data_IF_836570068090
#
_entry.id   IF_836570068090
#
_cell.length_a   1.000
_cell.length_b   1.000
_cell.length_c   1.000
_cell.angle_alpha   90.00
_cell.angle_beta   90.00
_cell.angle_gamma   90.00
#
_symmetry.space_group_name_H-M   'P 1'
#
loop_
_entity.id
_entity.type
_entity.pdbx_description
1 polymer ?
#
# COMPACT_ATOMS: atom_id res chain seq x y z
N UNK A 1 28.98 -33.05 -28.40
CA UNK A 1 28.03 -32.18 -27.92
C UNK A 1 27.77 -32.13 -26.90
N UNK A 2 28.02 -30.83 -26.33
CA UNK A 2 28.94 -30.40 -25.30
C UNK A 2 26.89 -30.08 -23.99
N UNK A 3 27.64 -30.14 -22.66
CA UNK A 3 26.61 -30.55 -22.23
C UNK A 3 25.65 -29.22 -22.21
N UNK A 4 25.83 -27.99 -23.26
CA UNK A 4 25.41 -26.31 -22.97
C UNK A 4 24.46 -26.58 -24.33
N UNK A 5 24.47 -27.98 -25.20
CA UNK A 5 23.64 -27.72 -26.51
C UNK A 5 22.53 -28.17 -25.76
N UNK A 6 22.53 -29.31 -24.75
CA UNK A 6 21.26 -29.68 -24.29
C UNK A 6 20.44 -29.05 -23.43
N UNK A 7 20.82 -28.15 -22.63
CA UNK A 7 20.15 -27.33 -21.56
C UNK A 7 19.72 -26.07 -22.31
N UNK A 8 20.67 -25.89 -23.70
CA UNK A 8 19.64 -24.73 -24.88
C UNK A 8 18.65 -25.74 -25.59
N UNK A 9 18.59 -27.08 -25.44
CA UNK A 9 17.21 -27.50 -26.20
C UNK A 9 15.97 -27.81 -24.95
N UNK A 10 16.48 -27.71 -23.73
CA UNK A 10 15.83 -27.95 -22.37
C UNK A 10 15.14 -26.31 -22.38
N UNK A 11 15.51 -25.61 -22.49
CA UNK A 11 15.35 -24.33 -22.11
C UNK A 11 14.23 -23.92 -23.11
N UNK A 12 14.53 -24.10 -24.66
CA UNK A 12 13.72 -23.84 -25.82
C UNK A 12 12.01 -24.56 -25.85
N UNK A 13 12.52 -25.99 -24.91
CA UNK A 13 11.26 -26.63 -24.87
C UNK A 13 10.71 -26.15 -23.82
N UNK A 14 10.99 -25.82 -22.63
CA UNK A 14 10.38 -25.34 -21.58
C UNK A 14 10.07 -24.14 -21.27
N UNK A 15 10.81 -23.00 -21.94
CA UNK A 15 9.97 -22.05 -22.49
C UNK A 15 8.68 -21.75 -23.41
N UNK A 16 8.47 -22.78 -24.27
CA UNK A 16 7.32 -22.69 -25.21
C UNK A 16 6.25 -23.05 -24.30
N UNK A 17 6.44 -24.57 -23.42
CA UNK A 17 5.52 -25.12 -22.99
C UNK A 17 5.22 -23.55 -21.50
N UNK A 18 6.54 -23.45 -21.01
CA UNK A 18 5.65 -22.06 -20.03
C UNK A 18 4.33 -21.35 -20.90
N UNK A 19 5.16 -20.72 -22.51
CA UNK A 19 4.71 -19.59 -22.95
C UNK A 19 3.14 -19.76 -23.42
N UNK A 20 2.78 -21.12 -23.54
CA UNK A 20 1.59 -22.00 -24.18
C UNK A 20 0.97 -21.64 -23.14
N UNK A 21 1.84 -22.31 -21.65
CA UNK A 21 0.72 -22.39 -20.41
C UNK A 21 0.31 -20.67 -19.78
N UNK A 22 0.93 -19.79 -20.06
CA UNK A 22 0.78 -18.25 -19.57
C UNK A 22 0.29 -17.81 -20.62
N UNK A 23 0.26 -18.23 -22.22
CA UNK A 23 -1.05 -17.79 -22.83
C UNK A 23 -2.21 -18.64 -22.66
N UNK A 24 -2.18 -19.77 -22.22
CA UNK A 24 -3.40 -20.57 -22.08
C UNK A 24 -3.95 -19.81 -20.67
N UNK A 25 -3.49 -19.37 -19.85
CA UNK A 25 -3.81 -19.43 -18.51
C UNK A 25 -4.32 -17.51 -18.24
N UNK A 26 -3.89 -16.81 -19.38
CA UNK A 26 -3.89 -15.57 -20.09
C UNK A 26 -5.10 -16.01 -20.72
N UNK A 27 -4.95 -16.75 -22.09
CA UNK A 27 -6.16 -16.67 -22.81
C UNK A 27 -7.51 -17.75 -22.49
N UNK A 28 -7.36 -18.78 -21.78
CA UNK A 28 -8.15 -19.58 -21.11
C UNK A 28 -9.18 -19.07 -20.24
N UNK A 29 -8.61 -17.67 -19.84
CA UNK A 29 -9.65 -16.96 -18.89
C UNK A 29 -10.16 -15.56 -19.59
N UNK A 30 -10.66 -15.38 -21.13
CA UNK A 30 -10.78 -14.66 -22.08
C UNK A 30 -12.20 -14.13 -21.30
N UNK A 31 -12.61 -14.68 -20.70
CA UNK A 31 -14.18 -13.56 -19.54
C UNK A 31 -13.57 -13.07 -18.38
N UNK A 32 -12.00 -13.54 -17.89
CA UNK A 32 -11.79 -12.46 -16.74
C UNK A 32 -10.96 -11.96 -17.30
N UNK A 33 -10.38 -11.97 -18.66
CA UNK A 33 -9.72 -10.78 -19.22
C UNK A 33 -10.30 -9.65 -19.34
N UNK A 34 -11.56 -9.52 -19.38
CA UNK A 34 -12.49 -8.25 -20.44
C UNK A 34 -12.86 -7.74 -18.51
N UNK A 35 -13.09 -8.96 -16.77
CA UNK A 35 -12.90 -8.04 -16.46
C UNK A 35 -11.78 -7.63 -15.66
N UNK A 36 -10.67 -8.03 -15.94
CA UNK A 36 -9.37 -7.62 -14.89
C UNK A 36 -9.02 -6.36 -16.11
N UNK A 37 -8.79 -6.47 -17.22
CA UNK A 37 -8.32 -5.30 -17.81
C UNK A 37 -9.16 -4.06 -17.39
N UNK A 38 -10.58 -4.24 -17.02
CA UNK A 38 -11.53 -2.93 -16.53
C UNK A 38 -10.85 -2.67 -15.04
N UNK A 39 -10.81 -4.07 -14.10
CA UNK A 39 -10.05 -3.72 -13.00
C UNK A 39 -8.85 -2.85 -12.69
N UNK A 40 -7.83 -3.64 -13.83
CA UNK A 40 -6.95 -3.41 -13.53
C UNK A 40 -6.71 -1.30 -14.11
N UNK A 41 -7.20 -1.21 -14.86
CA UNK A 41 -7.34 0.17 -15.00
C UNK A 41 -8.01 0.67 -14.09
N UNK A 42 -8.89 0.32 -13.50
CA UNK A 42 -9.39 1.03 -12.12
C UNK A 42 -8.03 0.86 -11.15
N UNK A 43 -7.45 -0.02 -10.82
CA UNK A 43 -6.99 -0.32 -9.99
C UNK A 43 -5.48 0.96 -10.55
N UNK A 44 -5.17 1.09 -11.31
CA UNK A 44 -3.85 1.70 -11.90
C UNK A 44 -4.36 3.33 -11.45
N UNK A 45 -5.70 3.70 -11.98
CA UNK A 45 -6.33 4.78 -12.12
C UNK A 45 -6.21 4.51 -10.14
N UNK A 46 -6.98 4.27 -9.29
CA UNK A 46 -7.03 4.49 -8.16
C UNK A 46 -5.11 5.08 -7.19
N UNK A 47 -4.18 3.73 -7.68
CA UNK A 47 -2.84 4.17 -7.48
C UNK A 47 -2.11 5.49 -7.47
N UNK A 48 -2.86 5.68 -8.88
CA UNK A 48 -2.33 7.38 -9.57
C UNK A 48 -3.12 7.97 -8.02
N UNK A 49 -3.92 8.14 -8.54
CA UNK A 49 -5.03 9.22 -7.22
C UNK A 49 -4.42 9.18 -6.00
N UNK A 50 -4.14 8.17 -5.08
CA UNK A 50 -3.71 7.94 -4.24
C UNK A 50 -2.37 8.51 -3.78
N UNK A 51 -1.33 8.44 -5.47
CA UNK A 51 -0.03 9.02 -5.28
C UNK A 51 -0.30 10.34 -5.02
N UNK A 52 -1.12 11.15 -5.67
CA UNK A 52 -1.91 12.61 -5.81
C UNK A 52 -2.25 12.98 -4.90
N UNK A 53 -3.01 12.26 -3.51
CA UNK A 53 -3.50 12.82 -2.76
C UNK A 53 -2.37 12.82 -1.73
N UNK A 54 -1.48 11.49 -1.65
CA UNK A 54 -0.20 11.56 -0.69
C UNK A 54 0.77 12.70 -0.97
N UNK A 55 0.97 13.40 -2.05
CA UNK A 55 1.83 14.56 -3.05
C UNK A 55 0.88 15.60 -2.48
N UNK A 56 -0.74 15.50 -2.10
CA UNK A 56 -1.01 16.75 -2.43
C UNK A 56 -1.41 17.18 -0.51
N UNK A 57 -1.12 16.31 0.62
CA UNK A 57 -1.30 16.06 1.53
C UNK A 57 -0.02 16.34 2.35
N UNK A 58 1.27 16.28 1.61
CA UNK A 58 2.41 16.63 2.22
C UNK A 58 3.00 18.00 1.91
N UNK A 59 2.23 18.17 0.49
CA UNK A 59 2.44 19.72 0.00
C UNK A 59 1.31 20.57 0.73
N UNK A 60 0.49 20.51 1.08
CA UNK A 60 -0.33 20.96 1.86
C UNK A 60 0.39 21.30 3.44
N UNK A 61 0.50 20.25 3.66
CA UNK A 61 1.72 20.55 4.93
C UNK A 61 2.72 21.40 5.13
N UNK A 62 3.75 21.47 4.37
CA UNK A 62 4.55 22.35 3.87
C UNK A 62 4.24 23.82 3.70
N UNK A 63 3.11 24.03 2.69
CA UNK A 63 2.71 25.05 2.67
C UNK A 63 2.03 25.88 4.08
N UNK A 64 1.57 24.73 4.79
CA UNK A 64 0.82 25.38 6.08
C UNK A 64 2.11 25.76 6.88
N UNK A 65 3.19 24.93 7.49
CA UNK A 65 3.74 25.51 8.21
C UNK A 65 4.50 26.60 7.05
N UNK A 66 4.59 27.13 6.28
CA UNK A 66 5.52 27.60 5.46
C UNK A 66 4.91 29.63 4.91
N UNK A 67 3.75 29.30 5.20
CA UNK A 67 2.51 30.55 4.91
C UNK A 67 1.83 30.82 5.78
N UNK A 68 1.31 29.67 6.40
CA UNK A 68 0.23 30.11 7.54
C UNK A 68 0.25 30.42 9.26
N UNK A 69 2.17 30.59 8.94
CA UNK A 69 2.56 30.63 10.60
C UNK A 69 1.92 32.34 10.39
N UNK A 70 1.48 33.24 9.78
CA UNK A 70 0.86 34.57 10.07
C UNK A 70 -1.35 34.13 10.29
N UNK A 71 -1.71 33.26 10.57
CA UNK A 71 -2.97 33.10 10.97
C UNK A 71 -4.00 32.32 9.95
N UNK A 72 -4.53 31.58 9.90
CA UNK A 72 -5.80 31.07 8.97
C UNK A 72 -6.64 30.18 10.22
N UNK A 73 -6.46 29.89 11.15
CA UNK A 73 -7.10 29.27 12.46
C UNK A 73 -7.36 29.86 13.47
N UNK A 74 -8.89 30.77 13.44
CA UNK A 74 -9.38 31.04 15.39
C UNK A 74 -9.05 29.35 15.76
N UNK A 75 -8.47 29.47 17.18
CA UNK A 75 -8.13 28.13 17.88
C UNK A 75 -9.15 26.67 17.38
N UNK A 76 -8.13 25.66 17.53
CA UNK A 76 -8.86 24.85 17.88
C UNK A 76 -9.40 24.00 19.02
N UNK A 77 -10.02 23.78 19.30
CA UNK A 77 -11.18 23.50 20.29
C UNK A 77 -10.29 22.72 21.38
N UNK A 78 -9.79 22.61 22.59
CA UNK A 78 -8.86 21.78 23.16
C UNK A 78 -10.22 20.44 23.84
N UNK A 79 -9.86 19.36 22.77
CA UNK A 79 -10.33 18.05 23.01
C UNK A 79 -9.85 17.54 24.46
N UNK A 80 -10.28 17.57 25.74
CA UNK A 80 -10.41 17.36 27.06
C UNK A 80 -10.82 15.92 26.93
N UNK A 81 -9.03 14.74 26.34
CA UNK A 81 -9.61 13.54 26.38
C UNK A 81 -7.86 13.18 27.45
N UNK A 82 -8.07 14.12 28.67
CA UNK A 82 -6.84 13.83 29.30
C UNK A 82 -7.38 12.41 30.40
N UNK A 83 -7.36 11.09 29.74
CA UNK A 83 -7.46 10.04 30.74
C UNK A 83 -5.58 9.58 30.69
N UNK A 84 -5.60 10.24 32.13
CA UNK A 84 -4.57 9.11 33.19
C UNK A 84 -4.24 10.71 34.59
N UNK A 85 -4.23 10.20 35.38
CA UNK A 85 -3.49 9.38 36.58
C UNK A 85 -3.97 8.57 37.15
N UNK A 86 -3.62 7.46 38.38
CA UNK A 86 -2.39 7.54 38.97
C UNK A 86 -2.63 5.96 39.23
N UNK A 87 -1.05 5.75 39.56
CA UNK A 87 -0.73 4.21 39.95
C UNK A 87 -0.68 4.49 41.28
N UNK A 88 -1.60 3.93 42.28
CA UNK A 88 -1.72 3.87 43.93
C UNK A 88 -1.58 2.22 44.04
N UNK A 89 -0.37 1.47 44.34
CA UNK A 89 -0.64 0.53 45.25
C UNK A 89 -1.42 0.42 46.69
N UNK A 90 -2.43 -0.49 46.47
CA UNK A 90 -2.66 -0.94 48.36
C UNK A 90 -1.61 -1.10 49.42
N UNK A 91 -1.48 0.24 50.28
CA UNK A 91 -0.74 -0.48 51.31
C UNK A 91 -1.55 -1.49 52.37
N UNK A 92 -1.34 -2.75 52.42
CA UNK A 92 -1.12 -3.81 53.39
C UNK A 92 -0.98 -2.87 54.79
N UNK A 93 -2.25 -3.03 55.59
CA UNK A 93 -2.31 -2.25 56.92
C UNK A 93 -1.83 -3.44 57.97
N UNK A 94 -0.03 -3.32 58.29
CA UNK A 94 0.74 -3.56 59.32
C UNK A 94 0.32 -3.52 60.96
N UNK A 95 0.14 -3.72 61.75
CA UNK A 95 -0.29 -3.58 63.28
C UNK A 95 -1.57 -3.11 63.07
N UNK A 96 -2.30 -3.81 64.42
CA UNK A 96 -2.00 -4.29 65.98
C UNK A 96 -2.97 -5.63 66.56
#
# INVERSE_FOLDING_TARGET
>A
MTAQDYDNQLLESVSVRRRRLRDALLFGAQRQRRSLDERVGKAFAGVVIAAVVCAGCVGWSFVSHKVIGNSPYGAPVPSSGQSSPTTAAPSASSSR
#
